data_IF_176614396725
#
_entry.id   IF_176614396725
#
_cell.length_a   1.000
_cell.length_b   1.000
_cell.length_c   1.000
_cell.angle_alpha   90.00
_cell.angle_beta   90.00
_cell.angle_gamma   90.00
#
_symmetry.space_group_name_H-M   'P 1'
#
loop_
_entity.id
_entity.type
_entity.pdbx_description
1 polymer ?
#
# COMPACT_ATOMS: atom_id res chain seq x y z
N UNK A 1 -23.79 -5.40 -10.34
CA UNK A 1 -24.15 -5.65 -11.55
C UNK A 1 -23.01 -4.80 -12.10
N UNK A 2 -23.08 -5.19 -13.79
CA UNK A 2 -22.62 -4.09 -14.42
C UNK A 2 -22.44 -4.42 -16.27
N UNK A 3 -22.73 -3.07 -17.17
CA UNK A 3 -22.73 -3.15 -18.01
C UNK A 3 -21.76 -3.88 -19.05
N UNK A 4 -21.57 -4.65 -19.91
CA UNK A 4 -19.94 -5.22 -20.21
C UNK A 4 -20.48 -5.55 -21.99
N UNK A 5 -19.64 -5.40 -22.42
CA UNK A 5 -19.75 -6.24 -23.80
C UNK A 5 -19.28 -7.94 -23.10
N UNK A 6 -20.41 -8.80 -23.73
CA UNK A 6 -19.85 -10.15 -23.55
C UNK A 6 -19.29 -11.09 -24.87
N UNK A 7 -18.50 -12.07 -24.38
CA UNK A 7 -17.74 -12.86 -24.94
C UNK A 7 -18.88 -13.82 -25.04
N UNK A 8 -19.21 -14.41 -26.36
CA UNK A 8 -19.85 -15.17 -26.96
C UNK A 8 -19.39 -16.36 -27.01
N UNK A 9 -19.05 -17.64 -26.04
CA UNK A 9 -18.83 -18.76 -27.01
C UNK A 9 -20.01 -19.67 -27.66
N UNK A 10 -19.59 -20.16 -28.57
CA UNK A 10 -19.80 -21.61 -29.65
C UNK A 10 -19.06 -22.77 -29.66
N UNK A 11 -19.75 -23.77 -29.13
CA UNK A 11 -19.19 -25.34 -28.31
C UNK A 11 -19.78 -25.81 -30.07
N UNK A 12 -18.32 -26.32 -31.02
CA UNK A 12 -19.02 -26.98 -31.51
C UNK A 12 -18.92 -28.33 -31.67
N UNK A 13 -19.99 -29.02 -32.30
CA UNK A 13 -20.00 -30.74 -32.12
C UNK A 13 -18.55 -31.19 -32.08
N UNK A 14 -17.58 -31.17 -32.48
CA UNK A 14 -15.94 -31.66 -32.85
C UNK A 14 -15.43 -31.26 -31.36
N UNK A 15 -15.87 -30.45 -30.41
CA UNK A 15 -15.52 -30.29 -29.01
C UNK A 15 -14.55 -28.72 -29.27
N UNK A 16 -14.45 -28.34 -30.36
CA UNK A 16 -13.54 -26.98 -30.48
C UNK A 16 -14.76 -25.93 -29.85
N UNK A 17 -14.20 -24.92 -29.37
CA UNK A 17 -14.85 -23.65 -29.54
C UNK A 17 -14.35 -22.47 -29.81
N UNK A 18 -15.28 -21.35 -30.47
CA UNK A 18 -15.12 -20.62 -31.51
C UNK A 18 -15.63 -18.88 -30.17
N UNK A 19 -15.32 -17.78 -30.17
CA UNK A 19 -15.23 -16.87 -29.51
C UNK A 19 -15.53 -15.69 -30.31
N UNK A 20 -16.43 -14.99 -29.67
CA UNK A 20 -16.36 -13.48 -30.52
C UNK A 20 -17.01 -12.71 -29.70
N UNK A 21 -16.89 -11.11 -29.62
CA UNK A 21 -17.15 -10.36 -28.61
C UNK A 21 -18.40 -9.40 -29.22
N UNK A 22 -19.73 -9.51 -28.61
CA UNK A 22 -20.51 -8.38 -29.10
C UNK A 22 -20.13 -7.48 -28.70
N UNK A 23 -20.35 -6.25 -29.80
CA UNK A 23 -20.13 -5.09 -29.54
C UNK A 23 -20.86 -4.29 -29.60
N UNK A 24 -22.38 -4.99 -30.05
CA UNK A 24 -23.36 -3.79 -31.24
C UNK A 24 -24.00 -3.42 -29.60
N UNK A 25 -24.36 -4.15 -28.40
CA UNK A 25 -24.87 -3.87 -27.48
C UNK A 25 -24.20 -4.19 -25.83
N UNK A 26 -24.41 -3.06 -25.15
CA UNK A 26 -23.91 -3.57 -23.45
C UNK A 26 -24.78 -4.24 -23.06
N UNK A 27 -24.64 -5.44 -21.84
CA UNK A 27 -25.64 -6.26 -21.59
C UNK A 27 -25.61 -6.40 -20.17
N UNK A 28 -26.59 -6.33 -19.16
CA UNK A 28 -26.37 -5.94 -18.04
C UNK A 28 -26.23 -7.54 -17.15
N UNK A 29 -24.80 -7.45 -17.05
CA UNK A 29 -24.96 -9.06 -15.83
C UNK A 29 -24.59 -8.82 -14.72
N UNK A 30 -24.39 -10.00 -13.77
CA UNK A 30 -23.93 -9.77 -12.54
C UNK A 30 -22.83 -10.69 -12.43
N UNK A 31 -21.75 -10.32 -11.54
CA UNK A 31 -20.66 -10.46 -11.28
C UNK A 31 -20.69 -11.43 -10.42
N UNK A 32 -19.61 -12.69 -10.88
CA UNK A 32 -19.36 -13.93 -10.01
C UNK A 32 -18.71 -14.13 -9.03
N UNK A 33 -17.28 -13.31 -9.21
CA UNK A 33 -16.18 -13.46 -8.75
C UNK A 33 -15.60 -12.48 -8.71
N UNK A 34 -16.40 -11.93 -7.55
CA UNK A 34 -16.22 -10.57 -6.99
C UNK A 34 -15.88 -10.38 -5.28
N UNK A 35 -15.78 -11.54 -4.73
CA UNK A 35 -15.58 -11.88 -2.80
C UNK A 35 -14.27 -10.45 -3.28
N UNK A 36 -14.76 -10.03 -1.71
CA UNK A 36 -13.53 -9.09 -1.46
C UNK A 36 -13.75 -9.11 0.43
N UNK A 37 -12.70 -9.52 0.73
CA UNK A 37 -13.01 -10.05 2.47
C UNK A 37 -11.16 -9.31 2.92
N UNK A 38 -11.43 -8.33 4.54
CA UNK A 38 -10.51 -7.81 4.92
C UNK A 38 -10.73 -7.51 6.30
N UNK A 39 -9.89 -7.85 6.78
CA UNK A 39 -10.08 -8.19 8.29
C UNK A 39 -8.48 -7.21 9.03
N UNK A 40 -8.96 -6.60 10.04
CA UNK A 40 -7.88 -5.86 10.77
C UNK A 40 -7.69 -5.53 12.05
N UNK A 41 -6.82 -5.85 13.28
CA UNK A 41 -7.27 -5.81 14.16
C UNK A 41 -6.06 -4.79 14.81
N UNK A 42 -6.45 -4.00 15.62
CA UNK A 42 -5.13 -2.66 15.97
C UNK A 42 -5.52 -2.80 17.80
N UNK A 43 -4.12 -3.17 18.08
CA UNK A 43 -4.30 -2.46 19.82
C UNK A 43 -3.00 -1.77 19.88
N UNK A 44 -3.08 -0.93 20.97
CA UNK A 44 -2.46 0.05 21.38
C UNK A 44 -2.24 -0.29 22.88
N UNK A 45 -0.81 0.11 23.61
CA UNK A 45 -0.36 0.52 24.59
C UNK A 45 0.76 1.27 25.30
N UNK A 46 0.58 1.99 26.44
CA UNK A 46 1.01 2.84 26.84
C UNK A 46 0.93 3.39 28.02
N UNK A 47 2.28 4.12 27.89
CA UNK A 47 2.01 5.41 28.97
C UNK A 47 1.88 6.57 29.23
N UNK A 48 1.53 7.21 29.84
CA UNK A 48 1.43 8.65 29.78
C UNK A 48 1.40 9.44 31.24
N UNK A 49 1.83 10.90 31.64
CA UNK A 49 1.74 11.54 32.24
C UNK A 49 2.80 11.44 33.25
N UNK A 50 4.09 11.07 32.28
CA UNK A 50 5.57 10.84 33.61
C UNK A 50 6.01 11.36 33.05
N UNK A 51 7.43 12.09 34.02
CA UNK A 51 8.45 13.24 34.28
C UNK A 51 8.99 13.14 32.56
N UNK A 52 9.49 11.95 31.95
CA UNK A 52 9.85 11.78 30.81
C UNK A 52 8.94 11.67 29.75
N UNK A 53 8.00 11.33 29.80
CA UNK A 53 6.80 10.87 28.65
C UNK A 53 5.70 11.82 28.97
N UNK A 54 4.64 12.49 28.44
CA UNK A 54 3.73 13.11 28.29
C UNK A 54 2.82 12.17 28.06
N UNK A 55 3.28 11.19 26.79
CA UNK A 55 2.48 9.95 26.15
C UNK A 55 4.06 9.57 25.38
N UNK A 56 3.74 7.94 25.94
CA UNK A 56 4.27 6.82 25.13
C UNK A 56 3.55 5.72 24.44
N UNK A 57 3.26 5.57 23.55
CA UNK A 57 2.55 4.37 23.15
C UNK A 57 3.10 3.46 21.88
N UNK A 58 2.74 2.18 21.89
CA UNK A 58 3.21 0.99 21.54
C UNK A 58 2.09 0.58 20.51
N UNK A 59 2.00 0.37 19.20
CA UNK A 59 0.74 -0.15 18.49
C UNK A 59 1.61 -1.44 18.02
N UNK A 60 0.36 -1.88 17.35
CA UNK A 60 0.68 -3.20 16.29
C UNK A 60 -0.43 -3.25 16.03
N UNK A 61 -0.51 -2.93 14.53
CA UNK A 61 -1.61 -3.81 13.36
C UNK A 61 -1.36 -4.79 12.83
N UNK A 62 -2.44 -5.81 12.44
CA UNK A 62 -2.36 -6.87 12.34
C UNK A 62 -3.65 -6.53 10.79
N UNK A 63 -3.70 -6.84 9.46
CA UNK A 63 -4.30 -7.28 8.45
C UNK A 63 -4.30 -8.22 7.34
N UNK A 64 -5.50 -9.04 7.37
CA UNK A 64 -5.50 -10.08 6.22
C UNK A 64 -6.22 -9.47 5.18
N UNK A 65 -6.13 -10.07 3.89
CA UNK A 65 -7.47 -9.31 2.76
C UNK A 65 -6.93 -10.57 2.21
N UNK A 66 -8.28 -11.07 1.36
CA UNK A 66 -8.79 -12.04 -0.18
C UNK A 66 -9.46 -11.38 -0.51
N UNK A 67 -9.51 -11.19 -1.78
CA UNK A 67 -10.07 -10.45 -3.01
C UNK A 67 -9.77 -11.10 -3.95
N UNK A 68 -11.10 -12.01 -5.19
CA UNK A 68 -11.47 -12.30 -6.46
C UNK A 68 -11.02 -11.20 -7.46
N UNK A 69 -10.67 -11.36 -8.41
CA UNK A 69 -10.05 -10.44 -9.59
C UNK A 69 -11.31 -10.55 -10.54
N UNK A 70 -12.39 -10.18 -10.60
CA UNK A 70 -13.54 -10.22 -11.89
C UNK A 70 -13.26 -9.94 -13.41
N UNK A 71 -12.04 -8.73 -13.31
CA UNK A 71 -12.01 -8.63 -14.54
C UNK A 71 -10.64 -7.85 -15.04
N UNK A 72 -9.98 -7.57 -15.91
CA UNK A 72 -8.99 -6.50 -16.35
C UNK A 72 -9.62 -5.22 -16.71
N UNK A 73 -9.04 -4.31 -16.38
CA UNK A 73 -9.06 -2.89 -16.52
C UNK A 73 -10.40 -2.71 -17.61
N UNK A 74 -10.60 -3.19 -18.93
CA UNK A 74 -11.43 -3.47 -20.10
C UNK A 74 -12.70 -3.55 -19.96
N UNK A 75 -12.67 -4.44 -18.81
CA UNK A 75 -14.13 -5.82 -18.68
C UNK A 75 -14.45 -6.35 -19.38
N UNK A 76 -13.77 -6.47 -20.31
CA UNK A 76 -13.92 -7.18 -21.85
C UNK A 76 -12.86 -8.80 -20.98
N UNK A 77 -12.23 -9.05 -20.78
CA UNK A 77 -11.83 -10.50 -19.97
C UNK A 77 -12.09 -11.08 -19.02
N UNK A 78 -12.62 -11.50 -18.53
CA UNK A 78 -13.32 -12.18 -17.36
C UNK A 78 -12.75 -13.53 -16.63
N UNK A 79 -12.28 -12.92 -15.35
CA UNK A 79 -11.91 -13.86 -14.86
C UNK A 79 -12.87 -14.71 -13.80
N UNK A 80 -12.68 -16.29 -13.65
CA UNK A 80 -13.24 -16.82 -12.96
C UNK A 80 -12.94 -18.02 -11.88
N UNK A 81 -11.40 -17.56 -11.50
CA UNK A 81 -10.52 -18.44 -10.77
C UNK A 81 -9.17 -17.12 -10.00
N UNK A 82 -9.39 -16.45 -10.63
CA UNK A 82 -7.87 -15.46 -10.53
C UNK A 82 -8.13 -14.64 -9.11
N UNK A 83 -7.20 -14.89 -8.35
CA UNK A 83 -7.32 -14.00 -6.97
C UNK A 83 -6.48 -13.37 -6.60
N UNK A 84 -6.19 -12.52 -5.46
CA UNK A 84 -5.38 -12.37 -4.58
C UNK A 84 -5.16 -12.39 -3.18
N UNK A 85 -4.50 -12.66 -2.37
CA UNK A 85 -4.48 -12.85 -0.63
C UNK A 85 -3.47 -11.90 0.02
N UNK A 86 -3.31 -11.34 0.94
CA UNK A 86 -2.17 -10.67 1.50
C UNK A 86 -2.37 -10.76 3.33
N UNK A 87 -1.63 -10.39 3.83
CA UNK A 87 -1.54 -10.08 5.13
C UNK A 87 -0.43 -8.64 4.97
N UNK A 88 -0.77 -8.11 6.42
CA UNK A 88 0.52 -6.95 6.81
C UNK A 88 0.46 -6.96 8.33
N UNK A 89 1.64 -6.59 8.71
CA UNK A 89 2.27 -6.32 10.32
C UNK A 89 2.87 -4.88 10.39
N UNK A 90 2.42 -3.69 11.54
CA UNK A 90 2.72 -2.76 11.47
C UNK A 90 2.72 -2.31 12.75
N UNK A 91 4.15 -2.49 13.18
CA UNK A 91 4.20 -2.17 14.88
C UNK A 91 4.21 0.09 14.84
N UNK A 92 4.23 -0.02 15.79
CA UNK A 92 4.14 1.74 15.40
C UNK A 92 4.78 1.91 16.30
N UNK A 93 5.58 3.40 17.20
CA UNK A 93 5.56 4.34 18.31
C UNK A 93 5.51 5.09 18.39
N UNK A 94 5.22 5.98 19.41
CA UNK A 94 4.44 7.58 19.43
C UNK A 94 5.40 8.04 20.56
N UNK A 95 5.77 9.01 20.82
CA UNK A 95 6.56 9.84 21.49
C UNK A 95 6.03 11.05 21.75
N UNK A 96 5.93 11.73 22.62
CA UNK A 96 5.49 12.90 22.70
C UNK A 96 5.89 13.62 24.68
N UNK A 97 6.63 14.29 24.34
CA UNK A 97 7.10 15.17 25.55
C UNK A 97 7.02 16.51 25.31
N UNK A 98 6.72 17.23 26.29
CA UNK A 98 6.14 18.91 26.35
C UNK A 98 7.75 19.32 27.42
N UNK A 99 8.96 20.19 27.22
CA UNK A 99 9.65 21.10 27.96
C UNK A 99 10.25 19.85 28.54
N UNK A 100 10.90 19.41 27.23
CA UNK A 100 11.71 18.33 27.30
C UNK A 100 13.17 18.52 27.66
N UNK A 101 13.77 18.63 28.94
CA UNK A 101 15.24 18.94 29.64
C UNK A 101 15.13 20.22 29.84
N UNK A 102 14.22 21.01 29.22
CA UNK A 102 14.31 22.78 29.57
C UNK A 102 12.52 23.23 29.15
N UNK A 103 12.27 24.21 29.84
CA UNK A 103 11.36 24.71 29.54
C UNK A 103 11.36 25.13 28.26
N UNK A 104 10.01 24.88 27.43
CA UNK A 104 10.13 25.16 25.88
C UNK A 104 10.41 24.49 25.04
N UNK A 105 10.67 23.48 25.28
CA UNK A 105 11.78 22.61 24.12
C UNK A 105 10.44 21.21 24.13
N UNK A 106 9.94 21.05 23.03
CA UNK A 106 8.68 20.45 23.05
C UNK A 106 9.41 19.30 21.91
N UNK A 107 9.04 18.01 22.31
CA UNK A 107 9.16 16.78 21.38
C UNK A 107 8.25 15.85 20.79
N UNK A 108 8.53 15.63 19.78
CA UNK A 108 7.29 14.70 19.04
C UNK A 108 7.76 13.59 18.18
N UNK A 109 7.90 12.61 18.10
CA UNK A 109 8.26 11.52 17.62
C UNK A 109 7.25 10.40 17.30
N UNK A 110 7.19 10.07 15.83
CA UNK A 110 6.56 9.08 15.79
C UNK A 110 7.16 7.89 14.64
N UNK A 111 7.15 6.50 14.32
CA UNK A 111 7.44 5.50 13.83
C UNK A 111 6.67 4.50 12.94
N UNK A 112 6.61 4.30 12.33
CA UNK A 112 6.02 2.89 11.67
C UNK A 112 6.78 1.85 11.04
N UNK A 113 6.89 0.55 11.08
CA UNK A 113 7.06 -0.66 10.03
C UNK A 113 5.94 -0.86 9.42
N UNK A 114 6.17 -1.05 8.53
CA UNK A 114 4.85 -1.95 7.67
C UNK A 114 5.73 -3.16 6.61
N UNK A 115 5.32 -4.01 7.11
CA UNK A 115 5.30 -5.47 6.42
C UNK A 115 3.87 -6.34 5.97
N UNK A 116 4.46 -5.98 4.81
CA UNK A 116 2.88 -6.30 3.25
C UNK A 116 3.32 -7.19 2.78
N UNK A 117 2.90 -8.43 2.51
CA UNK A 117 2.97 -9.47 1.65
C UNK A 117 1.67 -9.63 0.56
N UNK A 118 1.61 -9.72 -0.15
CA UNK A 118 0.55 -10.06 -1.40
C UNK A 118 0.61 -11.22 -2.29
N UNK A 119 -0.13 -12.32 -2.79
CA UNK A 119 0.41 -13.00 -3.55
C UNK A 119 -1.09 -12.72 -4.24
N UNK A 120 -0.90 -13.17 -6.17
CA UNK A 120 -1.50 -12.81 -6.59
C UNK A 120 -1.38 -14.29 -7.01
N UNK A 121 -2.62 -15.13 -8.05
CA UNK A 121 -2.73 -16.43 -8.21
C UNK A 121 -3.43 -16.35 -9.47
N UNK A 122 -3.26 -16.55 -10.98
CA UNK A 122 -3.73 -16.95 -12.06
C UNK A 122 -3.10 -17.97 -12.43
N UNK A 123 -3.75 -19.50 -11.92
CA UNK A 123 -3.02 -20.68 -12.36
C UNK A 123 -4.21 -21.24 -12.90
N UNK A 124 -5.24 -21.20 -13.79
CA UNK A 124 -6.58 -21.22 -13.81
C UNK A 124 -6.24 -22.08 -15.17
N UNK A 125 -6.79 -23.29 -15.58
CA UNK A 125 -7.00 -23.66 -17.28
C UNK A 125 -8.34 -22.94 -17.79
N UNK A 126 -8.96 -22.24 -17.00
CA UNK A 126 -10.35 -22.26 -17.53
C UNK A 126 -10.64 -20.46 -18.27
N UNK A 127 -11.00 -20.47 -19.35
CA UNK A 127 -11.54 -19.01 -19.86
C UNK A 127 -12.92 -18.67 -19.82
N UNK A 128 -13.38 -17.51 -19.08
CA UNK A 128 -14.46 -17.27 -18.48
C UNK A 128 -15.48 -16.53 -19.43
N UNK A 129 -16.69 -16.28 -20.01
CA UNK A 129 -17.53 -14.92 -19.87
C UNK A 129 -18.28 -14.46 -19.07
N UNK A 130 -18.72 -13.40 -19.29
CA UNK A 130 -19.91 -12.71 -18.36
C UNK A 130 -20.69 -13.49 -18.16
N UNK A 131 -21.66 -14.47 -18.26
CA UNK A 131 -22.46 -15.62 -18.24
C UNK A 131 -22.23 -17.08 -17.36
N UNK A 132 -20.57 -16.37 -16.72
CA UNK A 132 -20.23 -17.94 -16.21
C UNK A 132 -19.83 -18.74 -17.04
N UNK A 133 -20.14 -19.10 -18.59
CA UNK A 133 -19.87 -19.90 -19.15
C UNK A 133 -17.96 -20.18 -19.40
N UNK A 134 -17.91 -21.73 -18.97
CA UNK A 134 -16.51 -21.41 -19.37
C UNK A 134 -15.73 -22.83 -20.32
N UNK A 135 -14.75 -22.73 -21.05
CA UNK A 135 -13.96 -24.15 -21.40
C UNK A 135 -12.58 -23.86 -21.13
N UNK A 136 -12.22 -25.27 -21.51
CA UNK A 136 -10.55 -25.62 -21.27
C UNK A 136 -9.67 -24.43 -22.27
N UNK A 137 -8.52 -24.18 -21.13
CA UNK A 137 -7.31 -23.55 -22.65
C UNK A 137 -6.64 -25.32 -22.21
N UNK A 138 -5.21 -25.00 -23.15
CA UNK A 138 -4.00 -25.47 -23.43
C UNK A 138 -3.29 -24.88 -22.41
N UNK A 139 -3.38 -23.91 -22.08
CA UNK A 139 -2.46 -23.20 -21.17
C UNK A 139 -2.84 -22.48 -19.58
N UNK A 140 -2.42 -22.40 -18.80
CA UNK A 140 -3.12 -22.07 -17.47
C UNK A 140 -2.59 -20.24 -17.34
N UNK A 141 -3.60 -19.76 -16.80
CA UNK A 141 -3.34 -18.77 -16.73
C UNK A 141 -4.58 -17.59 -17.11
N UNK A 142 -5.25 -17.40 -16.50
CA UNK A 142 -6.83 -16.41 -17.18
C UNK A 142 -6.17 -15.13 -17.64
N UNK A 143 -4.94 -14.58 -17.26
CA UNK A 143 -4.79 -13.33 -17.91
C UNK A 143 -3.22 -13.44 -18.35
N UNK A 144 -2.78 -14.15 -17.63
CA UNK A 144 -1.50 -14.87 -17.64
C UNK A 144 -0.64 -15.58 -16.64
N UNK A 145 -0.21 -16.50 -16.70
CA UNK A 145 0.49 -17.55 -15.69
C UNK A 145 1.50 -17.12 -14.63
N UNK A 146 0.78 -17.09 -13.64
CA UNK A 146 1.02 -16.32 -12.75
C UNK A 146 0.85 -17.20 -11.05
N UNK A 147 1.60 -17.41 -10.34
CA UNK A 147 1.64 -17.43 -8.89
C UNK A 147 2.98 -16.57 -8.05
N UNK A 148 2.49 -15.36 -7.79
CA UNK A 148 3.77 -14.48 -7.30
C UNK A 148 3.24 -13.75 -6.10
N UNK A 149 4.65 -13.68 -5.42
CA UNK A 149 4.21 -12.83 -3.93
C UNK A 149 5.36 -11.49 -4.23
N UNK A 150 4.83 -10.50 -3.59
CA UNK A 150 5.11 -9.72 -3.23
C UNK A 150 5.17 -8.90 -2.22
N UNK A 151 7.06 -8.96 -1.74
CA UNK A 151 6.82 -8.55 -0.37
C UNK A 151 7.48 -6.89 0.09
N UNK A 152 6.34 -6.26 1.06
CA UNK A 152 7.08 -5.22 1.00
C UNK A 152 7.47 -4.41 2.51
N UNK A 153 8.55 -3.70 2.88
CA UNK A 153 8.83 -3.43 3.79
C UNK A 153 9.15 -2.03 3.88
N UNK A 154 8.48 -0.95 4.64
CA UNK A 154 7.89 0.09 4.86
C UNK A 154 8.13 0.37 5.92
N UNK A 155 9.65 2.03 5.82
CA UNK A 155 9.72 2.38 7.19
C UNK A 155 8.94 3.72 7.18
N UNK A 156 8.24 4.53 8.25
CA UNK A 156 7.85 5.31 8.34
C UNK A 156 8.37 6.18 9.31
N UNK A 157 8.96 7.54 9.81
CA UNK A 157 9.56 7.94 10.68
C UNK A 157 9.11 9.72 10.73
N UNK A 158 8.46 10.07 11.73
CA UNK A 158 8.51 12.17 12.14
C UNK A 158 9.36 12.09 13.13
N UNK A 159 10.19 13.22 13.00
CA UNK A 159 10.57 13.76 14.57
C UNK A 159 10.20 15.33 14.44
N UNK A 160 9.73 15.79 15.35
CA UNK A 160 9.84 17.23 15.29
C UNK A 160 10.51 17.62 16.58
N UNK A 161 10.93 19.05 16.83
CA UNK A 161 11.50 19.58 17.59
C UNK A 161 10.99 21.15 17.61
N UNK A 162 10.43 21.69 18.44
CA UNK A 162 9.95 23.17 18.90
C UNK A 162 10.49 23.60 20.08
N UNK A 163 11.41 24.39 19.83
CA UNK A 163 12.14 25.42 20.94
C UNK A 163 11.50 26.75 21.13
N UNK A 164 10.88 26.97 22.04
CA UNK A 164 10.49 28.22 22.44
C UNK A 164 11.38 28.86 23.38
N UNK A 165 12.22 30.26 22.65
CA UNK A 165 13.45 30.96 23.67
C UNK A 165 12.41 32.10 23.94
N UNK A 166 11.92 31.88 25.63
CA UNK A 166 11.25 32.96 25.89
C UNK A 166 9.87 33.66 24.93
N UNK A 167 9.84 34.94 24.76
CA UNK A 167 8.13 35.31 23.95
C UNK A 167 8.29 35.31 22.77
N UNK A 168 9.62 35.90 22.50
CA UNK A 168 10.00 36.45 21.06
C UNK A 168 10.77 35.03 19.77
N UNK A 169 11.09 34.14 20.33
CA UNK A 169 11.83 33.01 19.54
C UNK A 169 11.38 31.97 19.79
N UNK A 170 11.24 31.65 18.54
CA UNK A 170 11.07 29.99 18.10
C UNK A 170 11.60 29.23 16.93
N UNK A 171 12.22 28.10 17.34
CA UNK A 171 13.03 27.50 16.72
C UNK A 171 12.54 26.00 16.34
N UNK A 172 11.78 25.50 15.02
CA UNK A 172 11.19 24.26 14.48
C UNK A 172 12.42 23.26 13.75
N UNK A 173 12.77 22.41 14.36
CA UNK A 173 13.36 21.07 13.61
C UNK A 173 12.34 20.30 13.31
N UNK A 174 12.03 19.51 11.96
CA UNK A 174 11.43 18.84 11.55
C UNK A 174 12.30 17.70 10.57
N UNK A 175 12.25 16.62 11.05
CA UNK A 175 12.52 15.22 9.80
C UNK A 175 11.76 14.37 9.96
N UNK A 176 11.29 14.25 8.23
CA UNK A 176 10.66 12.61 7.50
C UNK A 176 11.57 12.06 7.12
N UNK A 177 11.59 10.68 7.76
CA UNK A 177 11.99 9.20 7.26
C UNK A 177 10.77 8.45 6.83
N UNK A 178 11.47 8.35 5.47
CA UNK A 178 11.16 7.05 4.47
C UNK A 178 11.77 5.94 3.77
N UNK A 179 11.41 4.64 4.15
CA UNK A 179 12.10 3.17 3.20
C UNK A 179 10.94 2.74 2.78
N UNK A 180 11.45 2.38 1.40
CA UNK A 180 10.43 1.38 1.07
C UNK A 180 11.73 0.32 0.05
N UNK A 181 11.19 -1.26 0.72
CA UNK A 181 11.85 -2.04 0.09
C UNK A 181 10.88 -2.95 -0.24
N UNK A 182 10.81 -3.66 -2.18
CA UNK A 182 10.24 -4.33 -2.26
C UNK A 182 10.83 -5.51 -3.21
N UNK A 183 10.44 -6.73 -2.75
CA UNK A 183 10.64 -8.23 -3.57
C UNK A 183 9.45 -8.65 -4.00
N UNK A 184 9.64 -9.03 -5.36
CA UNK A 184 8.94 -9.52 -6.04
C UNK A 184 9.43 -11.19 -6.14
N UNK A 185 8.48 -12.09 -6.11
CA UNK A 185 8.91 -13.70 -6.26
C UNK A 185 7.99 -14.80 -6.66
N UNK A 186 8.63 -15.48 -7.88
CA UNK A 186 7.65 -16.46 -8.52
C UNK A 186 7.57 -17.35 -7.54
N UNK A 187 6.45 -18.21 -7.29
CA UNK A 187 6.30 -19.65 -6.66
C UNK A 187 5.99 -20.78 -7.62
N UNK A 188 6.28 -20.37 -9.01
CA UNK A 188 6.10 -21.45 -10.23
C UNK A 188 7.83 -21.66 -10.55
N UNK A 189 8.43 -22.68 -10.28
CA UNK A 189 9.49 -22.87 -10.93
C UNK A 189 10.15 -22.21 -12.02
N UNK A 190 8.90 -22.56 -13.29
CA UNK A 190 9.09 -22.37 -14.46
C UNK A 190 9.11 -21.49 -15.10
N UNK A 191 8.55 -19.90 -13.70
CA UNK A 191 8.13 -18.66 -14.27
C UNK A 191 9.34 -17.80 -13.41
N UNK A 192 9.83 -16.27 -14.02
CA UNK A 192 10.11 -15.99 -13.12
C UNK A 192 9.36 -14.69 -13.18
N UNK A 193 9.49 -14.08 -11.83
CA UNK A 193 8.72 -12.90 -11.06
C UNK A 193 9.03 -11.96 -12.08
N UNK A 194 7.89 -11.40 -12.68
CA UNK A 194 7.70 -9.61 -13.04
C UNK A 194 8.26 -9.03 -11.87
N UNK A 195 9.56 -8.06 -12.45
CA UNK A 195 10.43 -7.62 -11.52
C UNK A 195 10.81 -8.20 -10.13
N UNK A 196 11.60 -8.85 -10.81
CA UNK A 196 12.15 -9.74 -9.81
C UNK A 196 13.67 -9.46 -9.01
N UNK A 197 14.02 -8.27 -9.64
CA UNK A 197 14.74 -7.39 -8.95
C UNK A 197 13.94 -6.19 -7.97
N UNK A 198 15.33 -6.30 -6.99
CA UNK A 198 14.80 -5.83 -5.98
C UNK A 198 14.36 -4.11 -6.18
N UNK A 199 13.43 -3.40 -5.43
CA UNK A 199 13.31 -2.11 -5.29
C UNK A 199 13.35 -1.70 -4.51
N UNK A 200 14.37 -0.48 -4.02
CA UNK A 200 14.59 0.21 -2.92
C UNK A 200 14.61 1.42 -2.91
N UNK A 201 13.77 2.28 -2.12
CA UNK A 201 13.95 3.75 -2.25
C UNK A 201 14.11 4.44 -0.46
N UNK A 202 14.95 5.04 -0.46
CA UNK A 202 15.20 5.87 1.07
C UNK A 202 14.84 7.42 0.64
N UNK A 203 14.46 8.05 1.24
CA UNK A 203 13.73 9.41 1.61
C UNK A 203 13.75 10.19 2.59
N UNK A 204 14.91 11.22 3.01
CA UNK A 204 15.22 12.15 4.21
C UNK A 204 14.88 13.20 3.51
N UNK A 205 13.74 14.11 4.94
CA UNK A 205 13.24 15.44 4.24
C UNK A 205 13.49 15.96 5.93
N UNK A 206 14.53 17.00 5.99
CA UNK A 206 14.66 17.94 7.12
C UNK A 206 14.69 19.41 6.79
N UNK A 207 13.51 19.97 7.65
CA UNK A 207 13.18 20.96 7.30
C UNK A 207 13.69 22.10 8.64
N UNK A 208 13.81 23.04 8.80
CA UNK A 208 14.64 24.13 9.79
C UNK A 208 13.58 25.46 9.57
N UNK A 209 13.23 25.77 10.92
CA UNK A 209 12.35 27.04 10.47
C UNK A 209 12.70 28.06 11.84
N UNK A 210 12.59 28.89 11.70
CA UNK A 210 13.06 30.14 12.92
C UNK A 210 12.24 31.13 13.01
N UNK A 211 11.65 31.61 13.85
CA UNK A 211 10.03 32.69 13.86
C UNK A 211 10.41 33.67 15.34
N UNK A 212 10.52 34.72 14.49
CA UNK A 212 10.56 35.95 15.75
C UNK A 212 9.50 36.97 15.52
N UNK A 213 9.17 36.75 17.12
CA UNK A 213 7.85 37.42 17.52
C UNK A 213 8.29 39.15 18.02
N UNK A 214 8.65 39.70 17.59
CA UNK A 214 9.09 40.94 18.88
C UNK A 214 7.69 41.86 19.11
N UNK A 215 6.65 41.30 18.22
CA UNK A 215 5.53 41.65 18.71
C UNK A 215 4.38 41.42 19.02
N UNK A 216 3.27 41.39 19.22
CA UNK A 216 1.93 40.96 18.82
C UNK A 216 1.46 41.28 17.47
N UNK A 217 2.08 42.34 16.77
CA UNK A 217 1.56 42.78 15.38
C UNK A 217 2.37 42.35 14.69
N UNK A 218 4.00 41.93 14.93
CA UNK A 218 5.10 41.55 13.81
C UNK A 218 5.23 40.14 14.11
N UNK A 219 5.23 39.44 13.21
CA UNK A 219 5.99 37.81 13.01
C UNK A 219 7.09 37.92 11.78
N UNK A 220 8.07 37.29 11.92
CA UNK A 220 8.89 37.21 10.81
C UNK A 220 9.01 35.76 10.80
N UNK A 221 9.14 34.71 10.02
CA UNK A 221 10.01 33.48 9.85
C UNK A 221 10.38 33.38 8.83
N UNK A 222 11.73 32.63 9.01
CA UNK A 222 12.58 31.93 8.13
C UNK A 222 12.57 30.27 8.44
N UNK A 223 11.99 29.50 6.80
CA UNK A 223 12.41 28.79 6.52
C UNK A 223 13.38 27.80 5.74
N UNK A 224 14.08 26.82 5.77
CA UNK A 224 14.67 26.11 5.10
C UNK A 224 14.17 24.64 5.09
N UNK A 225 14.45 23.76 3.70
CA UNK A 225 13.90 22.56 4.09
C UNK A 225 15.19 21.69 2.92
N UNK A 226 16.08 20.94 3.50
CA UNK A 226 16.79 19.83 2.70
C UNK A 226 16.17 18.64 2.70
N UNK A 227 15.93 18.10 1.29
CA UNK A 227 15.38 16.68 0.48
C UNK A 227 16.99 16.00 0.31
N UNK A 228 16.85 15.01 0.33
CA UNK A 228 17.30 14.03 -0.14
C UNK A 228 16.52 12.24 -0.39
N UNK A 229 16.85 11.50 -1.80
CA UNK A 229 16.44 10.89 -1.79
C UNK A 229 17.36 9.48 -2.52
N UNK A 230 17.51 8.19 -2.10
CA UNK A 230 17.94 7.95 -3.05
C UNK A 230 17.15 6.56 -3.60
N UNK A 231 17.63 5.83 -4.82
CA UNK A 231 16.23 4.98 -5.13
C UNK A 231 17.91 3.65 -6.01
N UNK A 232 17.03 2.66 -5.77
CA UNK A 232 18.06 1.62 -5.96
C UNK A 232 16.95 0.44 -7.00
N UNK A 233 17.33 -0.08 -7.88
CA UNK A 233 16.37 -1.38 -8.88
C UNK A 233 16.36 -0.61 -9.68
N UNK A 234 15.42 -1.33 -10.87
CA UNK A 234 14.96 -1.22 -12.37
C UNK A 234 13.77 0.11 -12.02
N UNK A 235 14.36 1.38 -12.71
CA UNK A 235 13.29 2.44 -12.89
C UNK A 235 11.52 2.06 -13.77
#
# INVERSE_FOLDING_TARGET
HVDANVEVFNFNPDGSVSTYIDNRKKVRVKRFHDTYHNEAVMAKVGIADKAWADRLLFGLTYSHMYQDVQTGVRQITVYGEKHRKGHSWMPSVEYRKRDLLTKGLDVVFTANYNRNATTNIDTSYYHYNWYGERYRMNTPGEQSRQHSRADNDNWNGTFTLNYRLGKMHAITFNHVFNAFHRQNTSLLAEVEAEDAIAKQTRKNISGLSYRLMPSEKWNVSLFGKYYHQYVAGPM
#
